data_IF_498282721491
#
_entry.id   IF_498282721491
#
_cell.length_a   1.000
_cell.length_b   1.000
_cell.length_c   1.000
_cell.angle_alpha   90.00
_cell.angle_beta   90.00
_cell.angle_gamma   90.00
#
_symmetry.space_group_name_H-M   'P 1'
#
loop_
_entity.id
_entity.type
_entity.pdbx_description
1 polymer ?
#
# COMPACT_ATOMS: atom_id res chain seq x y z
N UNK A 1 22.91 5.96 -18.50
CA UNK A 1 22.68 5.50 -16.97
C UNK A 1 22.05 3.94 -17.58
N UNK A 2 22.09 3.21 -16.46
CA UNK A 2 21.19 1.91 -15.94
C UNK A 2 19.59 2.58 -16.08
N UNK A 3 18.94 1.21 -16.40
CA UNK A 3 17.48 1.60 -15.94
C UNK A 3 17.25 0.96 -14.71
N UNK A 4 16.40 1.29 -13.80
CA UNK A 4 16.22 1.45 -12.32
C UNK A 4 16.11 -0.34 -12.07
N UNK A 5 15.82 -0.84 -11.19
CA UNK A 5 15.49 -2.35 -10.79
C UNK A 5 14.52 -2.48 -10.23
N UNK A 6 13.45 -2.92 -10.49
CA UNK A 6 12.11 -3.29 -9.84
C UNK A 6 12.02 -4.37 -9.50
N UNK A 7 11.81 -4.61 -7.93
CA UNK A 7 11.74 -6.53 -7.49
C UNK A 7 10.30 -6.51 -7.24
N UNK A 8 9.45 -7.39 -7.97
CA UNK A 8 8.15 -7.78 -7.10
C UNK A 8 8.15 -9.12 -6.25
N UNK A 9 8.10 -8.88 -5.21
CA UNK A 9 7.50 -10.68 -4.41
C UNK A 9 6.53 -10.59 -4.18
N UNK A 10 6.15 -11.87 -4.74
CA UNK A 10 5.02 -12.18 -4.95
C UNK A 10 4.10 -11.91 -6.69
N UNK A 11 4.26 -13.21 -7.33
CA UNK A 11 3.77 -13.47 -8.50
C UNK A 11 2.24 -13.15 -9.01
N UNK A 12 1.23 -13.14 -7.78
CA UNK A 12 0.33 -13.41 -8.09
C UNK A 12 -0.79 -12.68 -8.58
N UNK A 13 -1.78 -11.91 -8.55
CA UNK A 13 -3.04 -11.04 -9.62
C UNK A 13 -2.69 -9.64 -9.11
N UNK A 14 -1.90 -9.25 -8.01
CA UNK A 14 -1.39 -7.99 -7.99
C UNK A 14 0.25 -7.49 -8.94
N UNK A 15 1.21 -9.00 -8.33
CA UNK A 15 2.36 -9.04 -8.72
C UNK A 15 2.29 -8.95 -10.46
N UNK A 16 1.14 -9.36 -11.46
CA UNK A 16 1.36 -9.06 -12.53
C UNK A 16 1.02 -7.84 -13.16
N UNK A 17 0.30 -7.24 -12.29
CA UNK A 17 -0.65 -6.27 -12.16
C UNK A 17 0.50 -5.10 -12.47
N UNK A 18 1.35 -5.36 -11.47
CA UNK A 18 1.95 -3.99 -10.94
C UNK A 18 3.04 -4.30 -12.27
N UNK A 19 3.81 -5.33 -12.50
CA UNK A 19 4.69 -5.88 -13.69
C UNK A 19 4.46 -4.76 -14.56
N UNK A 20 3.34 -5.05 -14.88
CA UNK A 20 2.61 -4.13 -16.73
C UNK A 20 2.23 -2.82 -16.19
N UNK A 21 2.40 -2.51 -15.18
CA UNK A 21 2.02 -1.08 -14.80
C UNK A 21 2.95 -0.22 -14.70
N UNK A 22 4.11 -0.99 -14.44
CA UNK A 22 5.41 -0.38 -13.93
C UNK A 22 6.44 -0.54 -15.54
N UNK A 23 5.87 -1.13 -16.11
CA UNK A 23 6.33 -1.47 -17.70
C UNK A 23 5.48 -0.27 -18.50
N UNK A 24 4.29 -0.23 -18.61
CA UNK A 24 3.72 0.84 -19.33
C UNK A 24 3.85 2.55 -18.90
N UNK A 25 4.57 2.67 -17.79
CA UNK A 25 5.12 3.63 -16.69
C UNK A 25 6.72 4.25 -17.03
N UNK A 26 7.26 2.88 -17.93
CA UNK A 26 8.88 2.96 -18.20
C UNK A 26 9.14 3.17 -17.04
N UNK A 27 9.01 2.86 -15.81
CA UNK A 27 10.17 3.18 -14.56
C UNK A 27 11.13 2.23 -14.50
N UNK A 28 11.17 1.06 -14.88
CA UNK A 28 12.31 0.49 -14.97
C UNK A 28 12.73 -1.01 -15.59
N UNK A 29 13.61 -1.72 -15.39
CA UNK A 29 13.49 -3.47 -15.69
C UNK A 29 12.54 -4.09 -14.43
N UNK A 30 11.88 -4.88 -14.21
CA UNK A 30 10.92 -5.91 -13.75
C UNK A 30 11.87 -7.30 -13.82
N UNK A 31 11.84 -7.37 -12.37
CA UNK A 31 12.29 -8.76 -12.05
C UNK A 31 11.09 -9.33 -11.03
N UNK A 32 10.62 -10.21 -11.55
CA UNK A 32 8.96 -11.25 -10.94
C UNK A 32 9.93 -12.21 -10.21
N UNK A 33 9.58 -12.48 -8.35
CA UNK A 33 9.82 -13.37 -7.35
C UNK A 33 8.59 -14.46 -7.20
N UNK A 34 8.47 -15.63 -7.15
CA UNK A 34 7.67 -16.08 -6.51
C UNK A 34 8.41 -17.86 -6.35
N UNK A 35 7.33 -18.39 -4.79
CA UNK A 35 7.56 -19.69 -4.55
C UNK A 35 7.34 -20.60 -5.74
N UNK A 36 6.09 -20.38 -6.74
CA UNK A 36 5.55 -21.29 -7.44
C UNK A 36 6.67 -21.21 -8.64
N UNK A 37 6.23 -23.05 -8.46
CA UNK A 37 7.38 -22.98 -9.74
C UNK A 37 6.70 -22.33 -11.30
N UNK A 38 7.68 -21.82 -12.50
CA UNK A 38 6.51 -21.38 -13.74
C UNK A 38 6.23 -20.09 -13.39
N UNK A 39 5.73 -19.83 -12.53
CA UNK A 39 4.43 -18.77 -12.19
C UNK A 39 5.81 -17.47 -12.78
N UNK A 40 6.32 -17.22 -12.01
CA UNK A 40 7.00 -15.46 -12.23
C UNK A 40 7.85 -15.55 -13.37
N UNK A 41 8.37 -16.82 -13.87
CA UNK A 41 8.69 -17.07 -15.51
C UNK A 41 7.83 -16.55 -16.58
N UNK A 42 6.65 -17.21 -16.79
CA UNK A 42 5.59 -17.30 -17.48
C UNK A 42 4.68 -15.73 -17.88
N UNK A 43 4.80 -15.03 -16.72
CA UNK A 43 4.08 -14.18 -16.34
C UNK A 43 5.25 -12.74 -17.04
N UNK A 44 6.12 -13.14 -16.57
CA UNK A 44 7.39 -11.94 -17.17
C UNK A 44 7.46 -12.09 -17.98
N UNK A 45 7.45 -13.66 -19.29
CA UNK A 45 7.47 -14.01 -20.54
C UNK A 45 6.44 -13.08 -20.71
N UNK A 46 4.94 -13.70 -20.89
CA UNK A 46 3.84 -13.21 -21.35
C UNK A 46 4.08 -11.48 -21.09
N UNK A 47 4.03 -10.75 -20.02
CA UNK A 47 3.97 -9.22 -20.04
C UNK A 47 5.13 -9.08 -21.42
N UNK A 48 6.21 -9.61 -21.13
CA UNK A 48 7.59 -9.09 -22.15
C UNK A 48 6.78 -8.98 -23.76
N UNK A 49 5.86 -10.14 -24.09
CA UNK A 49 5.72 -10.40 -25.47
C UNK A 49 4.40 -8.85 -25.07
N UNK A 50 3.85 -8.71 -24.50
CA UNK A 50 3.08 -7.19 -24.87
C UNK A 50 4.06 -6.08 -25.08
N UNK A 51 5.24 -5.46 -24.71
CA UNK A 51 5.72 -4.43 -24.78
C UNK A 51 6.26 -4.22 -26.23
N UNK A 52 6.49 -4.84 -27.39
CA UNK A 52 6.50 -4.54 -28.94
C UNK A 52 5.11 -3.63 -29.15
N UNK A 53 3.59 -4.39 -28.89
CA UNK A 53 2.39 -3.54 -28.85
C UNK A 53 3.00 -2.56 -28.14
N UNK A 54 2.94 -2.41 -27.22
CA UNK A 54 2.41 -0.67 -26.52
C UNK A 54 3.59 0.04 -26.75
N UNK A 55 4.67 -0.38 -27.64
CA UNK A 55 6.34 0.83 -27.96
C UNK A 55 6.74 0.69 -26.29
N UNK A 56 7.48 0.21 -25.58
CA UNK A 56 7.90 -0.15 -24.51
C UNK A 56 9.25 -0.66 -24.41
N UNK A 57 10.25 -0.13 -23.65
CA UNK A 57 11.28 -1.06 -23.78
C UNK A 57 11.81 -1.18 -22.14
N UNK A 58 11.10 -1.93 -21.84
CA UNK A 58 11.07 -2.50 -20.43
C UNK A 58 11.91 -4.62 -19.91
N UNK A 59 12.90 -4.61 -20.03
CA UNK A 59 13.08 -5.96 -19.67
C UNK A 59 12.49 -6.54 -18.11
N UNK A 60 11.66 -8.10 -18.30
CA UNK A 60 11.30 -8.77 -17.67
C UNK A 60 12.07 -9.94 -17.30
N UNK A 61 12.15 -10.32 -15.89
CA UNK A 61 12.10 -11.64 -15.49
C UNK A 61 11.85 -12.30 -14.45
N UNK A 62 11.93 -13.41 -14.50
CA UNK A 62 11.49 -14.22 -13.35
C UNK A 62 12.08 -15.33 -12.59
N UNK A 63 11.71 -15.82 -11.32
CA UNK A 63 12.60 -16.88 -10.27
C UNK A 63 11.76 -17.05 -9.16
N UNK A 64 12.62 -18.63 -8.56
CA UNK A 64 12.07 -18.58 -7.01
C UNK A 64 13.22 -18.74 -6.17
N UNK A 65 14.38 -18.03 -6.79
CA UNK A 65 15.26 -17.72 -5.74
C UNK A 65 15.70 -16.48 -5.61
N UNK A 66 15.72 -15.86 -3.79
CA UNK A 66 15.68 -14.84 -3.62
C UNK A 66 17.01 -13.83 -3.98
N UNK A 67 17.71 -14.93 -5.17
CA UNK A 67 19.10 -13.89 -5.52
C UNK A 67 18.42 -13.30 -6.41
N UNK A 68 17.47 -13.13 -7.38
CA UNK A 68 16.76 -12.31 -8.36
C UNK A 68 16.73 -10.99 -8.03
N UNK A 69 16.10 -10.69 -6.75
CA UNK A 69 15.91 -9.48 -6.09
C UNK A 69 17.22 -8.33 -5.90
N UNK A 70 18.50 -9.69 -6.01
CA UNK A 70 19.76 -8.78 -5.91
C UNK A 70 20.02 -7.37 -6.59
N UNK A 71 20.71 -6.45 -5.65
CA UNK A 71 20.60 -4.87 -6.42
C UNK A 71 19.46 -4.03 -6.99
N UNK A 72 17.99 -4.38 -6.83
CA UNK A 72 16.63 -3.52 -7.09
C UNK A 72 16.94 -2.57 -6.35
N UNK A 73 16.43 -1.44 -6.54
CA UNK A 73 15.85 -0.20 -5.99
C UNK A 73 14.84 0.04 -5.84
N UNK A 74 14.03 -0.66 -5.80
CA UNK A 74 12.28 -0.54 -5.30
C UNK A 74 12.34 -2.37 -5.27
N UNK A 75 11.30 -2.91 -4.23
CA UNK A 75 10.80 -3.73 -3.93
C UNK A 75 9.49 -3.87 -3.31
N UNK A 76 8.34 -4.24 -4.31
CA UNK A 76 7.19 -4.37 -3.83
C UNK A 76 6.73 -5.75 -3.28
N UNK A 77 6.18 -5.82 -2.31
CA UNK A 77 6.00 -7.01 -1.77
C UNK A 77 4.47 -7.66 -1.57
N UNK A 78 4.13 -8.27 -2.21
CA UNK A 78 2.55 -9.03 -2.45
C UNK A 78 2.50 -10.26 -1.55
N UNK A 79 3.79 -10.68 -1.53
CA UNK A 79 3.68 -12.54 -1.12
C UNK A 79 2.97 -12.43 0.44
N UNK A 80 2.32 -13.76 0.02
CA UNK A 80 1.17 -13.65 1.49
C UNK A 80 -0.03 -14.59 0.93
N UNK A 81 -1.04 -14.90 1.87
CA UNK A 81 -1.83 -15.77 1.54
C UNK A 81 -3.39 -14.21 2.03
N UNK A 82 -4.20 -14.31 1.44
CA UNK A 82 -5.87 -13.80 1.35
C UNK A 82 -6.24 -14.16 2.75
N UNK A 83 -6.85 -13.59 3.27
CA UNK A 83 -7.88 -14.23 3.97
C UNK A 83 -9.26 -14.72 3.39
N UNK A 84 -9.15 -16.37 3.90
CA UNK A 84 -9.99 -17.45 3.39
C UNK A 84 -11.17 -17.53 4.43
N UNK A 85 -12.53 -17.50 3.69
CA UNK A 85 -13.17 -18.01 4.81
C UNK A 85 -13.33 -18.91 5.73
N UNK A 86 -13.74 -18.54 6.79
CA UNK A 86 -13.49 -19.42 8.29
C UNK A 86 -12.06 -19.29 8.94
N UNK A 87 -11.05 -18.53 8.36
CA UNK A 87 -10.07 -18.37 8.65
C UNK A 87 -10.06 -16.86 9.97
N UNK A 88 -9.65 -17.29 11.25
CA UNK A 88 -9.72 -15.90 12.01
C UNK A 88 -8.77 -14.77 11.13
N UNK A 89 -8.63 -13.61 12.04
CA UNK A 89 -7.54 -12.81 11.86
C UNK A 89 -5.76 -13.04 12.40
N UNK A 90 -6.11 -13.85 13.89
CA UNK A 90 -4.64 -14.07 14.64
C UNK A 90 -3.89 -15.64 13.26
N UNK A 91 -4.65 -16.51 13.02
CA UNK A 91 -4.54 -17.34 11.94
C UNK A 91 -3.90 -16.84 10.52
N UNK A 92 -4.38 -15.35 10.20
CA UNK A 92 -3.98 -14.70 9.10
C UNK A 92 -2.82 -14.08 9.68
N UNK A 93 -2.27 -13.43 10.68
CA UNK A 93 -1.31 -13.29 11.31
C UNK A 93 -0.30 -13.62 10.70
N UNK A 94 -0.49 -15.09 11.36
CA UNK A 94 0.51 -16.20 11.76
C UNK A 94 1.19 -16.45 10.41
N UNK A 95 0.68 -17.27 10.03
CA UNK A 95 0.71 -16.98 8.65
C UNK A 95 1.38 -16.36 7.86
N UNK A 96 0.88 -15.48 7.13
CA UNK A 96 1.96 -14.14 7.28
C UNK A 96 3.05 -13.43 7.40
N UNK A 97 3.01 -13.52 8.86
CA UNK A 97 4.33 -13.27 9.84
C UNK A 97 5.27 -14.07 8.89
N UNK A 98 5.70 -15.82 9.06
CA UNK A 98 6.13 -16.37 8.58
C UNK A 98 6.74 -15.80 6.99
N UNK A 99 5.75 -15.73 6.23
CA UNK A 99 6.00 -15.17 5.24
C UNK A 99 7.18 -13.73 4.91
N UNK A 100 6.99 -12.56 5.96
CA UNK A 100 7.87 -11.60 6.20
C UNK A 100 9.16 -11.81 6.68
N UNK A 101 8.70 -13.12 7.19
CA UNK A 101 10.18 -13.49 8.11
C UNK A 101 11.23 -13.65 6.98
N UNK A 102 10.54 -14.68 5.77
CA UNK A 102 11.59 -15.44 4.84
C UNK A 102 11.89 -14.12 3.92
N UNK A 103 10.59 -13.02 3.27
CA UNK A 103 10.90 -12.16 2.63
C UNK A 103 11.78 -11.13 2.79
N UNK A 104 11.92 -10.75 4.49
CA UNK A 104 12.81 -10.16 5.61
C UNK A 104 14.03 -10.69 5.24
N UNK A 105 14.57 -11.57 5.12
CA UNK A 105 16.20 -12.38 5.12
C UNK A 105 16.05 -12.24 3.93
N UNK A 106 15.23 -12.68 2.72
CA UNK A 106 15.71 -12.14 1.63
C UNK A 106 16.12 -10.57 1.00
N UNK A 107 15.21 -10.12 1.32
CA UNK A 107 15.72 -8.47 1.41
C UNK A 107 17.41 -8.26 2.05
N UNK A 108 17.13 -8.53 3.42
CA UNK A 108 18.82 -8.34 4.19
C UNK A 108 19.80 -8.98 2.88
N UNK A 109 19.77 -10.16 2.76
CA UNK A 109 20.92 -11.07 1.91
C UNK A 109 21.15 -10.12 0.68
N UNK A 110 19.82 -9.76 0.23
CA UNK A 110 20.34 -9.49 -1.55
C UNK A 110 20.04 -8.06 -1.87
N UNK A 111 19.20 -7.12 -1.28
CA UNK A 111 18.76 -5.81 -1.18
C UNK A 111 18.84 -4.59 -0.40
N UNK A 112 19.82 -4.85 0.08
CA UNK A 112 19.89 -4.00 1.62
C UNK A 112 19.60 -2.12 1.17
N UNK A 113 19.58 -2.26 -0.03
CA UNK A 113 19.81 -0.22 0.06
C UNK A 113 18.31 -0.07 -1.03
N UNK A 114 17.29 -1.12 -1.29
CA UNK A 114 16.20 -1.16 -1.55
C UNK A 114 15.14 -0.39 -0.91
N UNK A 115 14.20 0.61 -1.75
CA UNK A 115 12.94 1.00 -1.21
C UNK A 115 12.20 0.27 -0.99
N UNK A 116 11.62 -0.20 -0.34
CA UNK A 116 10.48 -1.73 0.42
C UNK A 116 9.10 -1.19 0.44
N UNK A 117 7.80 -1.21 -0.41
CA UNK A 117 6.53 -1.20 -0.19
C UNK A 117 5.98 -2.43 -0.23
N UNK A 118 4.81 -2.54 1.03
CA UNK A 118 4.21 -4.09 1.50
C UNK A 118 3.16 -3.40 0.94
N UNK A 119 2.21 -4.46 0.57
CA UNK A 119 0.80 -4.54 0.26
C UNK A 119 0.39 -5.70 1.01
N UNK A 120 1.19 -6.99 1.82
CA UNK A 120 0.49 -8.03 2.29
C UNK A 120 -0.71 -7.28 3.75
N UNK A 121 -1.06 -8.25 3.84
CA UNK A 121 -2.14 -7.65 4.83
C UNK A 121 -2.06 -8.82 6.24
N UNK A 122 -2.08 -8.78 7.40
CA UNK A 122 -2.99 -7.29 8.25
C UNK A 122 -1.72 -6.33 7.53
N UNK A 123 -1.73 -5.57 6.47
CA UNK A 123 -1.13 -4.58 6.45
C UNK A 123 0.02 -4.04 7.42
N UNK A 124 -0.62 -3.37 8.55
CA UNK A 124 0.10 -2.50 9.76
C UNK A 124 0.75 -3.33 10.07
N UNK A 125 0.54 -4.69 10.59
CA UNK A 125 1.43 -5.18 11.00
C UNK A 125 2.79 -5.88 10.44
N UNK A 126 2.27 -6.23 9.12
CA UNK A 126 3.21 -6.92 8.49
C UNK A 126 4.22 -6.03 7.61
N UNK A 127 4.09 -4.86 7.20
CA UNK A 127 5.08 -3.67 7.09
C UNK A 127 5.67 -3.41 8.08
N UNK A 128 5.07 -3.54 9.97
CA UNK A 128 6.11 -3.39 10.79
C UNK A 128 6.95 -4.91 10.87
N UNK A 129 6.54 -5.90 10.75
CA UNK A 129 7.52 -7.31 10.84
C UNK A 129 8.37 -6.91 9.44
N UNK A 130 7.98 -6.70 8.41
CA UNK A 130 8.71 -6.89 7.37
C UNK A 130 10.33 -6.07 7.75
N UNK A 131 9.51 -4.68 8.17
CA UNK A 131 10.96 -4.39 8.65
C UNK A 131 11.99 -4.41 9.92
N UNK A 132 11.26 -5.08 10.62
CA UNK A 132 11.72 -5.95 11.72
C UNK A 132 12.99 -6.98 11.12
N UNK A 133 12.24 -7.88 10.07
CA UNK A 133 13.33 -8.92 9.45
C UNK A 133 14.19 -8.12 8.86
N UNK A 134 13.97 -7.40 7.99
CA UNK A 134 14.57 -6.90 6.81
C UNK A 134 15.66 -5.78 7.34
N UNK A 135 15.69 -5.61 8.79
CA UNK A 135 16.83 -4.73 9.47
C UNK A 135 16.84 -3.32 8.63
N UNK A 136 15.79 -3.32 7.79
CA UNK A 136 16.00 -1.65 6.85
C UNK A 136 15.64 -0.45 7.81
N UNK A 137 16.60 0.62 7.78
CA UNK A 137 16.12 2.11 8.23
C UNK A 137 14.53 2.38 8.10
N UNK A 138 14.27 2.58 8.91
CA UNK A 138 12.47 2.87 9.05
C UNK A 138 11.98 3.93 7.78
N UNK A 139 12.94 4.95 7.23
CA UNK A 139 12.59 5.60 6.13
C UNK A 139 12.47 4.96 4.86
N UNK A 140 13.02 3.87 4.33
CA UNK A 140 12.97 2.87 3.42
C UNK A 140 12.61 1.56 3.57
N UNK A 141 11.19 1.38 4.27
CA UNK A 141 10.19 0.64 4.11
C UNK A 141 8.69 1.07 4.96
N UNK A 142 7.64 1.10 3.93
CA UNK A 142 6.37 1.88 3.58
C UNK A 142 5.28 0.80 3.30
N UNK A 143 4.37 0.74 4.05
CA UNK A 143 3.03 0.20 3.55
C UNK A 143 1.89 0.79 2.81
N UNK A 144 1.61 0.54 1.70
CA UNK A 144 0.42 0.85 0.86
C UNK A 144 -0.77 0.68 1.42
N UNK A 145 -1.21 1.39 2.04
CA UNK A 145 -2.77 1.59 2.51
C UNK A 145 -3.56 2.89 1.96
N UNK A 146 -3.59 3.91 3.06
CA UNK A 146 -4.70 4.84 2.62
C UNK A 146 -4.77 5.63 0.98
N UNK A 147 -2.92 5.24 0.49
CA UNK A 147 -2.97 6.06 -1.07
C UNK A 147 -4.11 5.34 -1.60
N UNK A 148 -4.60 3.94 -1.53
CA UNK A 148 -5.89 3.09 -1.98
C UNK A 148 -6.75 3.50 -1.48
N UNK A 149 -6.66 4.03 0.51
CA UNK A 149 -8.14 3.96 0.90
C UNK A 149 -9.08 5.50 0.23
N UNK A 150 -7.58 6.08 -0.08
CA UNK A 150 -7.99 7.66 -0.66
C UNK A 150 -8.73 7.65 -1.99
N UNK A 151 -8.01 6.49 -2.86
CA UNK A 151 -8.34 6.46 -4.13
C UNK A 151 -9.26 6.17 -4.53
N UNK A 152 -10.42 5.25 -3.72
CA UNK A 152 -11.34 5.01 -3.40
C UNK A 152 -12.80 5.73 -3.07
N UNK A 153 -12.42 6.85 -2.01
CA UNK A 153 -12.90 7.78 -1.41
C UNK A 153 -13.08 8.53 -2.74
N UNK A 154 -11.66 8.62 -3.55
CA UNK A 154 -11.82 9.86 -4.51
C UNK A 154 -12.98 9.50 -5.15
N UNK A 155 -12.83 8.04 -6.19
CA UNK A 155 -13.54 7.82 -7.26
C UNK A 155 -14.90 8.21 -6.74
N UNK A 156 -15.60 7.45 -5.42
CA UNK A 156 -16.94 7.21 -5.03
C UNK A 156 -17.45 8.90 -4.83
N UNK A 157 -16.40 9.82 -4.46
CA UNK A 157 -16.94 11.37 -4.31
C UNK A 157 -16.90 11.82 -5.47
N UNK A 158 -16.50 11.67 -7.24
CA UNK A 158 -16.45 11.83 -8.32
C UNK A 158 -17.62 11.33 -8.84
N UNK A 159 -18.42 10.30 -8.17
CA UNK A 159 -19.71 9.77 -8.87
C UNK A 159 -20.55 10.97 -8.46
N UNK A 160 -20.50 10.88 -6.89
CA UNK A 160 -21.56 11.95 -6.38
C UNK A 160 -21.48 13.18 -6.65
N UNK A 161 -20.34 14.03 -6.95
CA UNK A 161 -20.46 15.37 -7.52
C UNK A 161 -20.55 15.37 -8.73
N UNK A 162 -20.58 14.41 -9.94
CA UNK A 162 -20.56 14.37 -11.54
C UNK A 162 -19.33 15.04 -11.70
N UNK A 163 -18.15 14.65 -11.09
CA UNK A 163 -16.59 15.53 -11.68
C UNK A 163 -15.75 14.60 -12.15
N UNK A 164 -14.80 15.17 -12.58
CA UNK A 164 -13.48 14.23 -12.73
C UNK A 164 -12.67 14.13 -11.75
N UNK A 165 -12.63 13.03 -11.74
CA UNK A 165 -11.48 12.10 -10.57
C UNK A 165 -10.09 13.27 -10.12
N UNK A 166 -9.59 13.46 -11.43
CA UNK A 166 -8.68 14.59 -11.42
C UNK A 166 -9.17 15.70 -10.52
N UNK A 167 -10.42 16.18 -10.30
CA UNK A 167 -10.73 17.43 -9.60
C UNK A 167 -10.86 16.88 -7.96
N UNK A 168 -10.53 15.70 -7.81
CA UNK A 168 -11.34 15.22 -6.14
C UNK A 168 -9.45 14.73 -5.37
N UNK A 169 -9.59 15.35 -4.53
CA UNK A 169 -7.96 15.31 -3.38
C UNK A 169 -8.70 14.98 -2.26
N UNK A 170 -8.58 13.37 -1.64
CA UNK A 170 -9.15 13.00 -0.53
C UNK A 170 -7.64 12.09 0.07
N UNK A 171 -8.29 12.48 1.58
CA UNK A 171 -7.16 11.86 2.40
C UNK A 171 -7.83 10.87 3.77
N UNK A 172 -7.14 9.27 3.58
CA UNK A 172 -7.64 8.38 4.44
C UNK A 172 -6.63 8.24 5.14
N UNK A 173 -6.44 8.46 6.44
CA UNK A 173 -5.71 8.24 7.31
C UNK A 173 -6.11 6.64 8.80
N UNK A 174 -4.61 6.68 9.70
CA UNK A 174 -5.45 5.15 10.44
C UNK A 174 -4.76 3.89 10.03
N UNK A 175 -5.13 3.08 10.22
CA UNK A 175 -4.73 1.59 10.03
C UNK A 175 -5.29 1.21 8.83
N UNK A 176 -5.16 0.40 8.04
CA UNK A 176 -5.92 0.06 7.05
C UNK A 176 -6.70 -1.04 7.02
N UNK A 177 -8.49 -0.89 7.07
CA UNK A 177 -9.10 -1.68 7.38
C UNK A 177 -10.42 -0.56 7.49
N UNK A 178 -11.26 -1.97 8.44
CA UNK A 178 -12.48 -1.03 9.44
C UNK A 178 -12.68 0.61 10.12
N UNK A 179 -11.40 0.41 10.17
CA UNK A 179 -11.13 1.38 11.42
C UNK A 179 -10.06 2.54 10.61
N UNK A 180 -10.17 2.48 9.35
CA UNK A 180 -9.21 3.65 8.56
C UNK A 180 -10.24 5.41 8.79
N UNK A 181 -9.80 6.15 8.91
CA UNK A 181 -9.91 7.68 8.94
C UNK A 181 -10.27 8.11 7.72
N UNK A 182 -11.48 8.30 6.94
CA UNK A 182 -11.45 9.32 5.59
C UNK A 182 -11.30 10.71 6.77
N UNK A 183 -10.67 11.67 6.33
CA UNK A 183 -10.90 13.28 6.43
C UNK A 183 -11.70 14.48 5.51
N UNK A 184 -12.84 14.10 5.87
CA UNK A 184 -14.32 15.20 5.39
C UNK A 184 -13.23 16.83 5.05
N UNK A 185 -12.43 17.40 6.02
CA UNK A 185 -12.48 18.91 6.23
C UNK A 185 -10.78 18.96 5.12
N UNK A 186 -9.92 17.39 4.42
CA UNK A 186 -9.12 17.22 4.03
C UNK A 186 -9.12 17.20 2.67
N UNK A 187 -10.51 16.48 2.47
CA UNK A 187 -10.86 16.20 0.92
C UNK A 187 -11.80 17.26 0.60
N UNK A 188 -11.57 17.37 -0.75
CA UNK A 188 -12.34 18.49 -1.67
C UNK A 188 -12.36 18.42 -2.83
N UNK A 189 -13.14 18.68 -3.66
CA UNK A 189 -13.50 19.07 -5.28
C UNK A 189 -12.92 20.34 -5.44
N UNK A 190 -11.75 20.34 -6.40
CA UNK A 190 -11.32 21.72 -7.40
C UNK A 190 -10.46 22.74 -6.12
N UNK A 191 -10.47 22.17 -5.05
CA UNK A 191 -10.12 22.60 -3.70
C UNK A 191 -11.22 23.56 -2.56
N UNK A 192 -12.09 23.31 -3.40
CA UNK A 192 -13.40 23.32 -2.07
C UNK A 192 -13.98 22.23 -1.18
N UNK A 193 -13.27 22.44 -0.27
CA UNK A 193 -13.96 21.06 1.04
C UNK A 193 -14.94 20.68 1.17
N UNK A 194 -15.11 19.24 1.24
CA UNK A 194 -16.61 18.79 1.42
C UNK A 194 -17.30 19.24 2.50
N UNK A 195 -17.43 19.41 4.05
CA UNK A 195 -18.23 20.04 4.70
C UNK A 195 -18.48 21.64 4.05
N UNK A 196 -17.68 22.10 3.05
CA UNK A 196 -18.41 23.42 2.35
C UNK A 196 -19.47 23.42 1.17
N UNK A 197 -18.63 21.80 0.73
CA UNK A 197 -20.20 21.72 -0.59
C UNK A 197 -21.41 20.93 0.20
N UNK A 198 -21.12 20.53 1.37
CA UNK A 198 -22.72 20.39 2.27
C UNK A 198 -23.04 21.94 2.46
N UNK A 199 -22.55 22.80 3.19
CA UNK A 199 -23.17 24.10 3.24
C UNK A 199 -23.71 24.54 1.63
N UNK A 200 -23.35 24.53 0.86
CA UNK A 200 -23.40 24.48 -0.63
C UNK A 200 -24.64 24.20 -0.81
N UNK A 201 -25.44 22.90 -0.24
CA UNK A 201 -26.65 22.21 -0.73
C UNK A 201 -25.91 21.40 -2.31
N UNK A 202 -24.89 20.99 -2.59
CA UNK A 202 -24.09 20.54 -3.58
C UNK A 202 -24.55 18.83 -3.25
N UNK A 203 -23.93 18.74 -2.01
CA UNK A 203 -24.48 17.29 -1.46
C UNK A 203 -25.27 17.76 -0.10
N UNK A 204 -25.41 16.04 0.76
CA UNK A 204 -25.42 16.42 2.57
C UNK A 204 -24.67 15.08 2.97
N UNK A 205 -24.93 15.54 4.60
CA UNK A 205 -24.01 14.96 5.37
C UNK A 205 -24.44 13.70 5.41
N UNK A 206 -25.38 12.81 4.89
CA UNK A 206 -26.27 11.83 5.11
C UNK A 206 -25.27 10.86 4.08
N UNK A 207 -25.38 11.65 2.58
CA UNK A 207 -24.63 11.33 1.79
C UNK A 207 -22.97 10.80 2.19
N UNK A 208 -22.88 11.75 2.43
CA UNK A 208 -21.18 11.97 2.35
C UNK A 208 -20.97 10.87 3.76
N UNK A 209 -21.94 10.53 4.39
CA UNK A 209 -21.26 9.20 5.19
C UNK A 209 -21.68 7.86 4.82
N UNK A 210 -22.23 7.65 4.16
CA UNK A 210 -22.92 6.57 3.16
C UNK A 210 -21.56 6.17 2.52
N UNK A 211 -20.75 7.26 1.82
CA UNK A 211 -20.29 7.26 0.78
C UNK A 211 -18.77 6.68 1.72
N UNK A 212 -18.33 7.80 3.17
CA UNK A 212 -17.03 7.13 4.09
C UNK A 212 -17.79 5.68 4.16
N UNK A 213 -18.88 5.06 4.51
CA UNK A 213 -18.65 3.74 5.02
C UNK A 213 -18.52 2.75 4.06
N UNK A 214 -19.30 3.34 2.67
CA UNK A 214 -18.75 2.40 1.13
C UNK A 214 -17.06 2.36 0.78
N UNK A 215 -16.36 3.21 1.35
CA UNK A 215 -15.11 3.49 0.87
C UNK A 215 -14.51 2.15 2.56
N UNK A 216 -14.48 2.36 3.40
CA UNK A 216 -14.57 1.41 4.63
C UNK A 216 -14.89 -0.03 3.68
N UNK A 217 -15.84 -0.17 3.46
CA UNK A 217 -16.61 -1.34 3.08
C UNK A 217 -16.24 -1.78 1.39
N UNK A 218 -15.29 -0.92 1.29
CA UNK A 218 -14.67 -1.13 -0.72
C UNK A 218 -14.13 -2.19 -0.84
N UNK A 219 -13.15 -2.47 0.30
CA UNK A 219 -12.44 -4.06 0.13
C UNK A 219 -13.21 -5.12 -0.14
N UNK A 220 -14.03 -5.61 0.96
CA UNK A 220 -15.29 -6.54 1.15
C UNK A 220 -16.64 -6.28 0.15
N UNK A 221 -16.57 -4.86 -0.63
CA UNK A 221 -17.75 -4.94 -1.51
C UNK A 221 -17.01 -5.44 -3.03
N UNK A 222 -15.39 -5.76 -3.03
CA UNK A 222 -14.89 -6.02 -4.45
C UNK A 222 -14.61 -7.80 -4.20
N UNK A 223 -14.77 -8.47 -2.87
CA UNK A 223 -14.58 -9.45 -2.49
C UNK A 223 -15.71 -10.54 -3.40
N UNK A 224 -17.08 -9.72 -2.22
CA UNK A 224 -18.42 -10.05 -2.46
C UNK A 224 -18.45 -10.32 -3.97
N UNK A 225 -18.49 -9.39 -4.74
CA UNK A 225 -18.56 -9.55 -6.30
C UNK A 225 -17.29 -10.42 -6.75
N UNK A 226 -16.33 -10.55 -6.29
CA UNK A 226 -15.66 -11.70 -7.35
C UNK A 226 -15.74 -12.59 -7.03
N UNK A 227 -16.29 -13.19 -5.66
CA UNK A 227 -16.83 -14.53 -5.10
C UNK A 227 -15.18 -14.96 -4.59
N UNK A 228 -14.28 -15.26 -5.56
CA UNK A 228 -12.67 -15.33 -5.44
C UNK A 228 -11.62 -14.26 -6.00
N UNK A 229 -10.53 -14.41 -4.81
CA UNK A 229 -9.79 -13.55 -4.32
C UNK A 229 -10.27 -12.18 -4.23
N UNK A 230 -9.42 -10.70 -4.42
CA UNK A 230 -9.80 -9.63 -4.03
C UNK A 230 -9.40 -8.68 -5.07
N UNK A 231 -9.20 -7.40 -4.34
CA UNK A 231 -9.03 -6.20 -5.00
C UNK A 231 -7.23 -6.22 -5.74
N UNK A 232 -7.17 -6.80 -7.25
CA UNK A 232 -5.72 -6.25 -7.23
C UNK A 232 -5.54 -4.78 -8.23
N UNK A 233 -5.78 -4.53 -9.39
CA UNK A 233 -5.85 -3.18 -9.87
C UNK A 233 -5.74 -1.70 -9.13
N UNK A 234 -6.45 -1.83 -8.38
CA UNK A 234 -6.18 -0.28 -7.45
C UNK A 234 -5.46 -0.57 -6.85
N UNK A 235 -4.45 -1.45 -5.83
CA UNK A 235 -3.92 -1.88 -5.01
C UNK A 235 -2.55 -1.88 -6.26
N UNK A 236 -2.50 -2.39 -7.07
CA UNK A 236 -1.02 -2.36 -7.75
C UNK A 236 -1.14 -1.01 -8.52
N UNK A 237 -1.87 -0.26 -8.81
CA UNK A 237 -2.05 1.50 -9.71
C UNK A 237 -1.03 2.27 -8.12
N UNK A 238 -1.71 2.06 -6.70
CA UNK A 238 -1.62 2.67 -5.38
C UNK A 238 -0.12 2.44 -5.31
N UNK A 239 0.35 1.22 -5.13
CA UNK A 239 1.68 0.69 -4.97
C UNK A 239 2.75 1.60 -6.18
N UNK A 240 2.53 1.05 -7.37
CA UNK A 240 2.99 2.52 -8.08
C UNK A 240 3.60 3.65 -8.58
N UNK A 241 2.02 4.39 -7.97
CA UNK A 241 1.99 6.07 -7.76
C UNK A 241 3.00 5.84 -6.57
N UNK A 242 3.63 5.00 -5.26
CA UNK A 242 4.20 5.08 -4.28
C UNK A 242 5.99 5.01 -4.84
N UNK A 243 6.13 3.79 -5.92
CA UNK A 243 7.29 3.66 -6.21
C UNK A 243 7.44 4.48 -7.60
N UNK A 244 6.67 5.30 -8.05
CA UNK A 244 6.84 6.56 -9.01
C UNK A 244 7.81 7.63 -8.47
N UNK A 245 7.14 7.66 -7.46
CA UNK A 245 7.41 8.97 -6.22
C UNK A 245 8.45 8.57 -5.94
N UNK A 246 9.54 7.56 -5.80
CA UNK A 246 10.78 7.16 -5.05
C UNK A 246 11.58 7.29 -6.00
N UNK A 247 11.42 6.66 -7.27
CA UNK A 247 11.91 6.87 -8.16
C UNK A 247 12.65 7.99 -9.18
N UNK A 248 10.95 8.68 -9.45
CA UNK A 248 11.08 10.21 -10.11
C UNK A 248 11.83 11.32 -8.80
N UNK A 249 12.01 11.11 -7.83
CA UNK A 249 12.00 11.90 -6.70
C UNK A 249 11.08 13.04 -7.15
N UNK A 250 9.94 12.66 -6.89
CA UNK A 250 8.38 13.50 -7.19
C UNK A 250 7.79 14.31 -5.92
N UNK A 251 8.61 13.85 -4.62
CA UNK A 251 8.18 14.29 -3.18
C UNK A 251 6.61 14.07 -3.31
N UNK A 252 5.70 13.47 -3.92
CA UNK A 252 4.65 13.32 -3.78
C UNK A 252 4.22 13.29 -1.83
N UNK A 253 2.75 14.37 -1.98
CA UNK A 253 2.19 13.88 -0.15
C UNK A 253 1.17 12.67 -0.26
N UNK A 254 1.57 11.41 0.20
CA UNK A 254 0.73 10.17 0.37
C UNK A 254 0.67 9.73 1.26
N UNK A 255 -1.21 9.35 1.11
CA UNK A 255 -0.91 8.84 2.70
C UNK A 255 -0.61 7.19 2.76
N UNK A 256 -0.07 6.81 3.58
CA UNK A 256 0.72 5.47 4.10
C UNK A 256 0.76 5.20 5.23
N UNK A 257 0.97 3.86 5.54
CA UNK A 257 1.48 3.34 6.43
C UNK A 257 3.27 3.91 6.55
N UNK A 258 3.54 4.24 7.19
CA UNK A 258 4.66 5.09 7.79
C UNK A 258 5.24 4.87 9.30
N UNK A 259 6.64 4.69 9.72
CA UNK A 259 6.86 4.68 10.68
C UNK A 259 7.18 5.89 11.38
N UNK A 260 6.32 6.21 12.60
CA UNK A 260 5.74 7.51 13.37
C UNK A 260 6.58 6.93 15.27
N UNK A 261 7.48 8.25 15.61
CA UNK A 261 8.07 8.03 16.85
C UNK A 261 7.74 9.42 17.35
N UNK A 262 6.41 9.46 17.64
CA UNK A 262 6.15 11.19 18.50
C UNK A 262 5.25 11.75 17.87
N UNK A 263 5.06 11.77 16.22
CA UNK A 263 4.05 12.29 15.70
C UNK A 263 2.49 12.45 15.99
N UNK A 264 1.46 13.02 16.36
CA UNK A 264 0.34 12.49 16.53
C UNK A 264 0.12 12.11 17.97
N UNK A 265 1.39 12.01 19.12
CA UNK A 265 1.60 11.24 20.11
C UNK A 265 1.70 9.86 20.22
N UNK A 266 2.01 9.24 18.58
CA UNK A 266 2.08 7.77 18.86
C UNK A 266 3.51 7.39 18.68
N UNK A 267 3.95 6.28 19.30
CA UNK A 267 5.49 6.37 19.64
C UNK A 267 5.66 4.74 18.55
N UNK A 268 7.04 4.23 18.32
CA UNK A 268 7.31 3.16 17.64
C UNK A 268 5.98 2.17 16.97
N UNK A 269 5.15 3.52 15.44
CA UNK A 269 4.32 2.23 14.97
C UNK A 269 4.53 2.68 13.47
N UNK A 270 3.88 1.87 12.77
CA UNK A 270 3.59 2.03 11.33
C UNK A 270 2.11 2.03 11.43
N UNK A 271 1.29 3.30 10.89
CA UNK A 271 0.33 3.66 10.58
C UNK A 271 -0.07 4.77 9.64
N UNK A 272 -1.20 4.73 8.78
CA UNK A 272 -1.45 5.46 7.83
C UNK A 272 -1.33 7.34 8.26
N UNK A 273 -0.49 7.48 8.04
CA UNK A 273 -0.21 9.31 8.35
C UNK A 273 0.29 10.13 6.76
N UNK A 274 0.54 11.03 6.58
CA UNK A 274 0.41 12.01 5.18
C UNK A 274 2.35 11.64 5.27
N UNK A 275 2.40 11.64 4.21
CA UNK A 275 4.06 10.81 4.21
C UNK A 275 4.98 11.31 2.23
N UNK A 276 5.69 12.73 2.77
CA UNK A 276 6.31 12.78 1.48
C UNK A 276 7.43 11.41 1.28
N UNK A 277 7.18 10.73 -0.08
CA UNK A 277 7.74 9.96 -0.64
C UNK A 277 9.38 10.43 -1.77
N UNK A 278 10.24 10.77 -1.80
CA UNK A 278 10.78 11.30 -2.82
C UNK A 278 12.53 10.16 -2.70
N UNK A 279 13.61 10.36 -3.44
CA UNK A 279 14.25 9.77 -3.72
C UNK A 279 15.00 9.07 -2.46
N UNK A 280 14.82 9.82 -1.46
CA UNK A 280 15.53 9.00 0.55
C UNK A 280 14.36 8.04 0.66
N UNK A 281 13.54 7.75 -0.14
CA UNK A 281 12.52 7.53 0.13
C UNK A 281 11.14 7.96 1.40
N UNK A 282 11.01 7.53 2.53
CA UNK A 282 10.13 8.66 3.49
C UNK A 282 10.65 9.57 3.97
N UNK A 283 10.72 10.75 3.66
CA UNK A 283 11.77 12.09 3.83
C UNK A 283 10.75 12.47 4.85
N UNK A 284 9.30 13.21 4.99
CA UNK A 284 8.94 13.35 6.04
C UNK A 284 7.20 12.94 6.22
N UNK A 285 6.94 13.11 7.25
CA UNK A 285 5.52 12.65 7.70
C UNK A 285 5.27 14.24 7.74
N UNK A 286 4.18 14.25 7.52
CA UNK A 286 3.40 15.68 7.67
C UNK A 286 2.11 15.90 8.99
N UNK A 287 2.33 16.54 9.96
CA UNK A 287 1.44 15.76 11.37
C UNK A 287 0.32 16.97 10.90
N UNK A 288 -0.75 16.90 10.23
CA UNK A 288 -2.02 17.81 10.17
C UNK A 288 -2.45 17.82 11.30
N UNK A 289 -3.32 19.17 11.33
CA UNK A 289 -4.32 19.11 12.86
C UNK A 289 -5.92 18.56 12.87
N UNK A 290 -6.24 17.38 13.64
CA UNK A 290 -6.83 16.33 13.52
C UNK A 290 -8.08 17.73 14.51
N UNK A 291 -9.34 17.47 14.46
CA UNK A 291 -10.19 17.94 15.44
C UNK A 291 -10.27 16.56 16.43
N UNK A 292 -11.10 16.92 17.41
CA UNK A 292 -11.41 16.18 18.83
C UNK A 292 -12.47 14.97 18.15
N UNK A 293 -12.70 15.18 16.95
CA UNK A 293 -13.52 13.57 16.65
C UNK A 293 -12.91 12.68 15.24
N UNK A 294 -12.35 13.41 14.62
CA UNK A 294 -11.30 12.83 14.15
C UNK A 294 -9.97 11.93 14.80
N UNK A 295 -9.70 13.05 16.21
CA UNK A 295 -8.71 12.24 16.80
C UNK A 295 -9.20 11.18 16.95
N UNK A 296 -10.20 11.27 18.22
CA UNK A 296 -11.01 10.41 18.47
C UNK A 296 -11.00 8.77 17.61
N UNK A 297 -11.34 8.86 16.61
CA UNK A 297 -10.82 7.92 15.75
C UNK A 297 -9.99 7.15 15.24
N UNK A 298 -8.93 8.29 15.12
CA UNK A 298 -7.53 8.04 14.90
C UNK A 298 -7.43 7.21 15.93
N UNK A 299 -7.13 7.33 17.33
CA UNK A 299 -6.75 7.07 18.48
C UNK A 299 -7.39 5.53 18.34
N UNK A 300 -8.58 5.42 18.35
CA UNK A 300 -9.36 4.21 18.33
C UNK A 300 -8.21 2.92 16.62
N UNK A 301 -8.02 3.60 15.82
CA UNK A 301 -7.53 2.89 14.60
C UNK A 301 -5.90 2.49 15.14
N UNK A 302 -5.14 3.48 15.36
CA UNK A 302 -3.69 3.54 16.55
C UNK A 302 -3.82 1.77 17.25
N UNK A 303 -5.28 1.84 18.33
CA UNK A 303 -5.33 1.04 19.13
C UNK A 303 -5.12 -0.56 18.66
N UNK A 304 -5.87 -0.31 17.41
CA UNK A 304 -5.52 -1.41 16.39
C UNK A 304 -4.73 -1.87 15.72
N UNK A 305 -4.14 -1.23 15.62
CA UNK A 305 -2.62 -1.69 14.78
C UNK A 305 -2.18 -2.20 16.27
N UNK A 306 -1.88 -1.10 17.17
CA UNK A 306 -0.75 -1.53 18.37
C UNK A 306 -1.28 -3.46 18.99
N UNK A 307 -2.69 -3.78 18.76
CA UNK A 307 -3.03 -4.93 19.01
C UNK A 307 -2.62 -6.12 17.75
N UNK A 308 -2.90 -5.98 16.66
CA UNK A 308 -2.05 -6.54 16.04
C UNK A 308 -0.08 -6.91 15.69
N UNK A 309 -0.01 -5.71 16.62
CA UNK A 309 1.72 -5.99 16.30
C UNK A 309 2.33 -6.64 18.20
N UNK A 310 1.16 -6.16 18.72
CA UNK A 310 1.05 -7.47 20.13
C UNK A 310 1.12 -8.53 19.51
N UNK A 311 0.32 -9.20 18.80
CA UNK A 311 0.04 -10.48 18.68
C UNK A 311 1.44 -10.99 17.63
N UNK A 312 1.76 -10.22 16.52
CA UNK A 312 2.81 -10.81 16.08
C UNK A 312 3.92 -11.22 16.72
N UNK A 313 4.42 -10.01 18.11
CA UNK A 313 5.31 -10.12 18.59
C UNK A 313 4.68 -11.63 19.88
N UNK A 314 3.68 -11.63 20.16
CA UNK A 314 3.36 -12.70 20.89
C UNK A 314 4.10 -14.33 20.29
N UNK A 315 3.37 -14.40 18.79
CA UNK A 315 3.76 -15.60 17.78
C UNK A 315 5.40 -15.82 17.67
N UNK A 316 6.11 -14.49 17.21
CA UNK A 316 7.50 -14.71 16.93
C UNK A 316 8.39 -13.87 18.06
N UNK A 317 8.77 -14.51 19.50
CA UNK A 317 9.26 -13.91 20.35
C UNK A 317 11.00 -12.86 20.01
N UNK A 318 10.93 -13.01 18.70
CA UNK A 318 12.49 -12.48 18.40
C UNK A 318 12.06 -11.26 17.48
N UNK A 319 10.57 -10.59 18.03
CA UNK A 319 10.16 -9.56 17.32
C UNK A 319 10.00 -8.23 18.61
N UNK A 320 11.17 -7.55 18.84
CA UNK A 320 11.15 -6.65 20.28
C UNK A 320 10.18 -5.78 20.13
#
# INVERSE_FOLDING_TARGET
MARKKIALVGSGNIGGTLAHLIGLKELGDVVMFDIADGIPQGKALDIAQSTPVEGVDAAYSGGKDYSVIKGADVIIVTAGVPRKPGMSRDDLVAINLKVMAQVGAGIKKYAKNAFVICITNPLDAMVWALREYSGLPHNKVVGMAGVLDSARFRYFLSEEFKVSVEDVTAFVLGGHGDTMVPLERYSTVAGIPLPDLVKMKWTTQARLNKIIQRTRDGGAEIVGLLKTGSAFYAPAASAVQMAESYLKDKKRLLPCAAYINGQYGVKNLYVGVPTVIGAGGVERIVEIKLNSGEKKMFDKSVASVKGLVAACKKIDKKLK
#
